data_IF_802715493707
#
_entry.id   IF_802715493707
#
_cell.length_a   1.000
_cell.length_b   1.000
_cell.length_c   1.000
_cell.angle_alpha   90.00
_cell.angle_beta   90.00
_cell.angle_gamma   90.00
#
_symmetry.space_group_name_H-M   'P 1'
#
loop_
_entity.id
_entity.type
_entity.pdbx_description
1 polymer ?
#
# COMPACT_ATOMS: atom_id res chain seq x y z
N UNK A 1 0.74 25.14 2.24
CA UNK A 1 0.23 24.08 2.55
C UNK A 1 0.23 23.51 3.94
N UNK A 2 -0.47 23.34 4.55
CA UNK A 2 0.04 22.96 6.18
C UNK A 2 -0.30 21.78 6.36
N UNK A 3 0.51 20.92 6.74
CA UNK A 3 0.84 19.69 7.10
C UNK A 3 -0.76 19.56 8.03
N UNK A 4 -1.11 18.37 7.67
CA UNK A 4 -3.06 18.17 8.10
C UNK A 4 -2.93 16.50 8.51
N UNK A 5 -2.39 16.05 9.47
CA UNK A 5 -2.50 14.63 10.49
C UNK A 5 -4.18 13.98 10.17
N UNK A 6 -5.33 15.32 10.27
CA UNK A 6 -6.76 14.74 10.33
C UNK A 6 -6.98 14.57 8.41
N UNK A 7 -6.19 15.27 7.64
CA UNK A 7 -6.39 14.37 6.51
C UNK A 7 -5.78 13.18 6.01
N UNK A 8 -4.57 12.88 6.65
CA UNK A 8 -3.70 11.58 6.59
C UNK A 8 -4.58 10.56 6.82
N UNK A 9 -4.93 10.94 8.10
CA UNK A 9 -5.58 9.95 8.83
C UNK A 9 -7.26 9.27 8.02
N UNK A 10 -7.78 10.59 7.25
CA UNK A 10 -8.51 10.50 6.80
C UNK A 10 -8.64 9.34 5.33
N UNK A 11 -7.33 9.44 4.30
CA UNK A 11 -6.96 9.47 3.43
C UNK A 11 -6.45 7.69 4.10
N UNK A 12 -5.79 7.52 4.95
CA UNK A 12 -5.37 6.30 5.59
C UNK A 12 -6.88 4.79 5.75
N UNK A 13 -7.96 5.41 6.08
CA UNK A 13 -9.78 5.35 6.40
C UNK A 13 -10.12 4.88 5.15
N UNK A 14 -9.80 6.20 4.03
CA UNK A 14 -9.76 5.71 2.74
C UNK A 14 -9.00 3.96 2.22
N UNK A 15 -8.13 4.61 2.01
CA UNK A 15 -7.15 2.78 1.77
C UNK A 15 -8.08 2.04 2.18
N UNK A 16 -7.44 1.77 3.95
CA UNK A 16 -8.48 0.54 4.34
C UNK A 16 -9.88 0.01 3.61
N UNK A 17 -10.98 0.84 3.00
CA UNK A 17 -12.44 0.42 2.71
C UNK A 17 -11.87 0.48 1.09
N UNK A 18 -10.99 0.81 0.39
CA UNK A 18 -10.59 0.85 -0.78
C UNK A 18 -10.17 -1.00 -0.95
N UNK A 19 -9.03 -1.01 -0.06
CA UNK A 19 -8.73 -2.56 0.09
C UNK A 19 -9.41 -3.17 0.29
N UNK A 20 -10.41 -3.17 1.27
CA UNK A 20 -11.10 -4.64 1.72
C UNK A 20 -12.47 -4.41 0.40
N UNK A 21 -13.06 -3.15 0.07
CA UNK A 21 -13.81 -3.59 -1.77
C UNK A 21 -12.94 -4.21 -2.56
N UNK A 22 -11.76 -3.87 -2.85
CA UNK A 22 -11.61 -4.47 -3.98
C UNK A 22 -10.90 -5.97 -3.82
N UNK A 23 -11.09 -6.62 -2.27
CA UNK A 23 -10.19 -7.70 -2.18
C UNK A 23 -11.65 -8.83 -1.96
N UNK A 24 -12.52 -8.22 -2.00
CA UNK A 24 -13.95 -8.62 -1.95
C UNK A 24 -14.26 -9.06 -3.37
N UNK A 25 -14.14 -7.66 -4.02
CA UNK A 25 -14.36 -7.91 -5.81
C UNK A 25 -13.47 -8.85 -6.46
N UNK A 26 -12.09 -8.80 -6.21
CA UNK A 26 -10.94 -9.79 -6.50
C UNK A 26 -11.36 -10.99 -6.08
N UNK A 27 -12.24 -11.55 -4.60
CA UNK A 27 -12.03 -13.13 -4.76
C UNK A 27 -13.23 -13.38 -5.40
N UNK A 28 -14.28 -12.60 -5.42
CA UNK A 28 -15.82 -13.12 -6.57
C UNK A 28 -15.56 -13.32 -8.16
N UNK A 29 -14.89 -11.88 -8.29
CA UNK A 29 -14.70 -11.55 -9.99
C UNK A 29 -13.54 -11.80 -10.57
N UNK A 30 -12.61 -12.10 -9.54
CA UNK A 30 -11.04 -12.20 -10.05
C UNK A 30 -10.81 -13.32 -10.60
N UNK A 31 -11.27 -14.60 -10.56
CA UNK A 31 -10.92 -15.76 -10.85
C UNK A 31 -11.77 -15.89 -12.56
N UNK A 32 -12.97 -15.14 -12.98
CA UNK A 32 -13.12 -14.64 -14.68
C UNK A 32 -11.91 -14.05 -15.65
N UNK A 33 -11.12 -13.56 -14.79
CA UNK A 33 -10.24 -12.81 -15.72
C UNK A 33 -9.19 -12.91 -15.43
N UNK A 34 -8.30 -13.62 -14.71
CA UNK A 34 -6.93 -13.50 -13.76
C UNK A 34 -7.19 -15.66 -13.57
N UNK A 35 -5.86 -16.00 -14.71
CA UNK A 35 -5.72 -17.38 -14.76
C UNK A 35 -4.81 -17.44 -13.28
N UNK A 36 -5.04 -19.06 -13.09
CA UNK A 36 -4.35 -19.44 -11.73
C UNK A 36 -3.14 -19.43 -11.90
N UNK A 37 -1.96 -19.73 -13.17
CA UNK A 37 -0.50 -19.47 -13.58
C UNK A 37 -0.31 -18.08 -13.08
N UNK A 38 -1.04 -17.01 -13.51
CA UNK A 38 -0.31 -15.46 -13.06
C UNK A 38 -0.23 -15.25 -12.04
N UNK A 39 -1.41 -15.79 -11.07
CA UNK A 39 -1.12 -15.58 -9.63
C UNK A 39 -0.30 -16.55 -8.96
N UNK A 40 0.09 -17.65 -9.53
CA UNK A 40 1.52 -18.22 -9.20
C UNK A 40 2.35 -17.54 -9.61
N UNK A 41 2.95 -17.10 -10.85
CA UNK A 41 3.87 -16.74 -11.20
C UNK A 41 4.08 -15.04 -9.89
N UNK A 42 3.16 -14.02 -9.63
CA UNK A 42 2.91 -13.36 -8.78
C UNK A 42 3.41 -13.58 -7.11
N UNK A 43 3.13 -15.06 -6.69
CA UNK A 43 3.59 -15.38 -5.27
C UNK A 43 4.89 -15.49 -5.41
N UNK A 44 5.24 -16.15 -6.37
CA UNK A 44 6.90 -16.77 -6.83
C UNK A 44 7.80 -15.56 -6.72
N UNK A 45 7.35 -14.46 -7.30
CA UNK A 45 8.16 -13.32 -7.31
C UNK A 45 8.36 -12.65 -6.01
N UNK A 46 7.09 -12.84 -5.30
CA UNK A 46 6.37 -12.23 -3.80
C UNK A 46 7.92 -12.95 -2.93
N UNK A 47 7.46 -13.96 -2.88
CA UNK A 47 8.32 -15.01 -2.41
C UNK A 47 10.05 -14.38 -2.38
N UNK A 48 10.40 -14.59 -3.57
CA UNK A 48 11.62 -14.10 -4.09
C UNK A 48 12.21 -12.76 -3.01
N UNK A 49 11.29 -11.99 -3.08
CA UNK A 49 11.74 -10.44 -3.32
C UNK A 49 11.70 -10.59 -1.36
N UNK A 50 10.54 -11.05 -0.72
CA UNK A 50 11.49 -11.22 0.67
C UNK A 50 12.60 -12.13 1.18
N UNK A 51 12.79 -13.08 0.22
CA UNK A 51 13.75 -14.03 0.58
C UNK A 51 15.20 -13.32 0.42
N UNK A 52 15.35 -11.99 -0.43
CA UNK A 52 16.48 -10.76 -0.44
C UNK A 52 16.90 -9.84 0.73
N UNK A 53 15.31 -10.22 1.66
CA UNK A 53 15.77 -9.26 2.95
C UNK A 53 15.48 -7.73 2.59
N UNK A 54 15.14 -7.19 4.24
CA UNK A 54 14.34 -5.74 3.82
C UNK A 54 14.20 -4.30 2.84
N UNK A 55 15.86 -4.89 2.55
CA UNK A 55 15.86 -3.31 1.92
C UNK A 55 15.26 -3.66 0.30
N UNK A 56 15.64 -4.90 0.16
CA UNK A 56 14.50 -5.35 -1.32
C UNK A 56 12.96 -4.81 -0.77
N UNK A 57 12.33 -5.50 -0.24
CA UNK A 57 11.06 -5.05 0.46
C UNK A 57 10.81 -3.65 0.85
N UNK A 58 11.96 -2.45 1.23
CA UNK A 58 11.73 -1.03 1.51
C UNK A 58 11.53 -0.59 -0.38
N UNK A 59 12.45 -0.98 -0.74
CA UNK A 59 12.56 -0.43 -2.36
C UNK A 59 11.27 -0.59 -3.19
N UNK A 60 10.90 -1.54 -3.39
CA UNK A 60 9.41 -2.42 -4.27
C UNK A 60 8.51 -1.16 -3.10
N UNK A 61 8.16 -0.85 -1.91
CA UNK A 61 7.04 -0.22 -1.51
C UNK A 61 7.66 1.10 -1.98
N UNK A 62 9.02 1.78 -2.03
CA UNK A 62 9.67 3.15 -1.96
C UNK A 62 9.05 3.60 -3.08
N UNK A 63 9.08 2.62 -4.29
CA UNK A 63 8.93 3.09 -6.05
C UNK A 63 7.66 3.22 -5.95
N UNK A 64 6.64 2.59 -5.37
CA UNK A 64 5.26 3.02 -5.60
C UNK A 64 4.94 4.20 -4.65
N UNK A 65 5.63 4.21 -3.38
CA UNK A 65 5.21 5.71 -3.10
C UNK A 65 5.63 6.63 -3.87
N UNK A 66 6.97 6.51 -4.28
CA UNK A 66 7.40 7.11 -5.14
C UNK A 66 6.34 7.64 -6.17
N UNK A 67 5.77 7.11 -6.77
CA UNK A 67 5.10 7.26 -7.75
C UNK A 67 3.54 8.08 -7.66
N UNK A 68 2.65 7.82 -6.26
CA UNK A 68 2.07 8.13 -5.31
C UNK A 68 1.98 9.51 -5.04
N UNK A 69 3.54 9.97 -4.60
CA UNK A 69 3.79 11.08 -3.91
C UNK A 69 4.02 12.61 -5.03
N UNK A 70 3.64 11.64 -6.62
CA UNK A 70 3.71 13.05 -7.64
C UNK A 70 2.45 13.78 -7.62
N UNK A 71 2.25 15.00 -7.78
CA UNK A 71 1.11 15.74 -7.44
C UNK A 71 0.25 15.21 -9.35
N UNK A 72 -0.63 15.47 -9.41
CA UNK A 72 -1.37 15.35 -10.47
C UNK A 72 -1.57 13.33 -10.61
N UNK A 73 -0.30 13.36 -10.68
CA UNK A 73 -0.65 12.13 -11.38
C UNK A 73 -0.39 10.68 -10.10
N UNK A 74 -0.15 11.21 -9.17
CA UNK A 74 -0.05 10.48 -8.03
C UNK A 74 -1.30 10.02 -7.21
N UNK A 75 -2.61 10.67 -7.30
CA UNK A 75 -4.18 10.04 -7.00
C UNK A 75 -4.25 8.77 -8.23
N UNK A 76 -3.81 8.55 -9.28
CA UNK A 76 -3.62 7.64 -10.24
C UNK A 76 -3.26 6.42 -9.94
N UNK A 77 -2.01 6.57 -9.47
CA UNK A 77 -0.65 5.52 -8.88
C UNK A 77 -1.58 4.84 -7.80
N UNK A 78 -2.10 5.58 -6.83
CA UNK A 78 -2.40 5.86 -5.29
C UNK A 78 -3.88 4.64 -5.68
N UNK A 79 -4.87 4.87 -6.46
CA UNK A 79 -6.01 3.79 -6.75
C UNK A 79 -5.64 2.88 -7.42
N UNK A 80 -4.07 2.55 -8.31
CA UNK A 80 -3.80 1.66 -8.76
C UNK A 80 -3.44 0.66 -7.93
N UNK A 81 -2.46 0.92 -7.43
CA UNK A 81 -1.49 0.25 -6.18
C UNK A 81 -2.55 -0.29 -5.36
N UNK A 82 -3.54 0.17 -4.80
CA UNK A 82 -4.78 -0.30 -4.10
C UNK A 82 -5.00 -0.96 -4.56
N UNK A 83 -5.64 -1.45 -5.88
CA UNK A 83 -5.98 -1.87 -6.84
C UNK A 83 -5.61 -3.59 -7.23
N UNK A 84 -4.45 -3.33 -7.37
CA UNK A 84 -3.48 -4.25 -7.44
C UNK A 84 -3.08 -5.18 -6.32
N UNK A 85 -2.99 -4.09 -5.17
CA UNK A 85 -2.44 -4.73 -3.42
C UNK A 85 -3.79 -5.84 -3.28
N UNK A 86 -5.15 -5.15 -3.25
CA UNK A 86 -6.15 -5.49 -2.47
C UNK A 86 -7.27 -6.67 -3.58
N UNK A 87 -7.19 -6.20 -4.76
CA UNK A 87 -8.04 -7.18 -6.24
C UNK A 87 -7.08 -8.46 -6.38
N UNK A 88 -5.53 -8.61 -6.18
CA UNK A 88 -4.71 -9.38 -6.17
C UNK A 88 -4.64 -10.69 -4.65
N UNK A 89 -5.06 -9.59 -4.04
CA UNK A 89 -5.20 -10.39 -2.14
C UNK A 89 -6.62 -11.63 -2.56
N UNK A 90 -7.41 -10.85 -3.10
CA UNK A 90 -9.16 -11.48 -2.94
C UNK A 90 -8.74 -12.85 -4.18
N UNK A 91 -7.79 -12.53 -5.30
CA UNK A 91 -7.98 -13.34 -6.02
C UNK A 91 -7.26 -14.85 -6.06
N UNK A 92 -6.24 -14.39 -5.45
CA UNK A 92 -5.30 -15.32 -4.41
C UNK A 92 -5.59 -15.74 -3.20
N UNK A 93 -6.73 -15.71 -2.49
CA UNK A 93 -7.65 -16.25 -1.93
C UNK A 93 -8.36 -17.06 -2.29
N UNK A 94 -9.11 -16.76 -3.23
CA UNK A 94 -10.14 -17.44 -3.71
C UNK A 94 -9.56 -18.92 -4.51
N UNK A 95 -8.03 -18.78 -5.18
CA UNK A 95 -7.69 -19.92 -5.65
C UNK A 95 -7.00 -20.60 -4.80
N UNK A 96 -6.37 -20.08 -3.76
CA UNK A 96 -5.14 -20.58 -2.67
C UNK A 96 -6.44 -21.26 -1.57
N UNK A 97 -7.23 -20.86 -0.82
CA UNK A 97 -8.11 -21.52 0.38
C UNK A 97 -9.52 -21.89 -0.30
N UNK A 98 -10.62 -20.65 -1.48
CA UNK A 98 -11.63 -20.51 -1.91
C UNK A 98 -12.56 -20.48 -0.53
N UNK A 99 -12.23 -19.87 0.69
CA UNK A 99 -13.44 -19.30 1.89
C UNK A 99 -13.16 -18.10 1.89
N UNK A 100 -14.73 -17.17 2.41
CA UNK A 100 -15.18 -16.13 2.82
C UNK A 100 -14.49 -15.99 4.35
N UNK A 101 -13.84 -16.99 5.24
CA UNK A 101 -13.13 -17.32 6.01
C UNK A 101 -11.93 -16.76 6.04
N UNK A 102 -11.55 -17.44 4.82
CA UNK A 102 -9.97 -17.41 4.31
C UNK A 102 -9.78 -15.30 3.93
N UNK A 103 -10.79 -15.16 3.09
CA UNK A 103 -10.31 -13.59 3.09
C UNK A 103 -10.39 -12.91 3.96
N UNK A 104 -11.25 -13.19 4.88
CA UNK A 104 -11.72 -11.96 6.46
C UNK A 104 -10.33 -12.16 6.94
N UNK A 105 -9.57 -13.47 7.50
CA UNK A 105 -8.34 -13.50 7.87
C UNK A 105 -7.03 -13.00 7.31
N UNK A 106 -7.13 -13.31 6.23
CA UNK A 106 -6.36 -12.54 4.99
C UNK A 106 -6.42 -11.19 4.78
N UNK A 107 -7.39 -10.86 5.24
CA UNK A 107 -7.51 -9.10 5.24
C UNK A 107 -7.03 -8.59 6.71
N UNK A 108 -7.55 -9.76 7.60
CA UNK A 108 -7.36 -9.09 8.66
C UNK A 108 -5.69 -9.10 8.59
N UNK A 109 -4.89 -9.63 8.72
CA UNK A 109 -3.37 -9.93 8.40
C UNK A 109 -2.93 -9.10 7.26
N UNK A 110 -3.09 -8.82 6.65
CA UNK A 110 -2.55 -7.77 5.58
C UNK A 110 -2.57 -6.13 6.39
N UNK A 111 -4.11 -6.13 7.21
CA UNK A 111 -4.25 -4.59 7.46
C UNK A 111 -3.99 -4.13 9.13
N UNK A 112 -4.11 -5.28 9.82
CA UNK A 112 -3.60 -5.30 11.22
C UNK A 112 -2.52 -5.86 11.33
N UNK A 113 -1.84 -6.68 10.68
CA UNK A 113 -0.08 -6.73 11.16
C UNK A 113 0.66 -5.36 11.30
N UNK A 114 1.83 -5.27 12.08
CA UNK A 114 2.30 -4.19 12.43
C UNK A 114 3.20 -3.66 11.34
N UNK A 115 3.59 -4.63 10.16
CA UNK A 115 4.15 -3.55 8.66
C UNK A 115 3.14 -3.28 7.81
N UNK A 116 1.74 -3.91 7.92
CA UNK A 116 0.70 -3.70 7.31
C UNK A 116 -0.05 -2.11 7.49
N UNK A 117 0.16 -1.61 8.68
CA UNK A 117 -0.69 -0.70 9.43
C UNK A 117 0.58 0.55 8.73
N UNK A 118 1.57 0.36 9.65
CA UNK A 118 2.51 1.58 9.15
C UNK A 118 2.97 1.34 7.34
N UNK A 119 2.86 0.40 7.00
CA UNK A 119 2.88 0.54 5.18
C UNK A 119 2.02 1.60 4.60
N UNK A 120 0.77 1.15 4.84
CA UNK A 120 -0.73 1.75 4.74
C UNK A 120 -0.57 3.62 5.35
N UNK A 121 0.00 3.67 6.41
CA UNK A 121 -0.13 5.06 6.87
C UNK A 121 1.12 5.76 6.16
N UNK A 122 2.01 4.95 5.52
CA UNK A 122 2.89 5.99 4.75
C UNK A 122 2.52 6.44 3.49
N UNK A 123 1.79 5.30 3.10
CA UNK A 123 1.10 5.80 1.68
C UNK A 123 -0.31 6.58 1.78
N UNK A 124 -0.65 6.44 2.93
CA UNK A 124 -1.29 8.10 3.38
C UNK A 124 -0.62 9.26 3.40
N UNK A 125 0.25 9.41 4.17
CA UNK A 125 1.12 10.63 3.96
C UNK A 125 1.68 10.89 2.29
N UNK A 126 1.98 10.06 1.34
CA UNK A 126 2.68 10.34 0.00
C UNK A 126 1.53 11.12 -0.74
N UNK A 127 0.04 10.15 -0.15
CA UNK A 127 -1.01 10.36 -0.80
C UNK A 127 -1.75 11.60 -0.72
N UNK A 128 -1.76 12.13 0.54
CA UNK A 128 -2.24 13.18 1.24
C UNK A 128 -1.58 14.68 0.87
N UNK A 129 -0.01 14.55 0.48
CA UNK A 129 1.04 15.52 0.42
C UNK A 129 0.64 15.61 -1.27
N UNK A 130 0.56 14.56 -2.23
CA UNK A 130 0.30 14.94 -3.19
C UNK A 130 -0.94 15.59 -3.94
N UNK A 131 -1.69 14.95 -3.12
CA UNK A 131 -3.60 15.44 -3.28
C UNK A 131 -3.55 16.71 -2.96
N UNK A 132 -3.39 17.09 -1.79
CA UNK A 132 -3.30 18.37 -1.37
C UNK A 132 -2.95 19.38 -2.25
N UNK A 133 -1.09 18.96 -3.34
CA UNK A 133 -0.69 19.98 -3.52
C UNK A 133 -1.46 20.12 -5.02
N UNK A 134 -1.65 19.08 -5.02
CA UNK A 134 -2.31 18.73 -6.84
C UNK A 134 -3.89 19.70 -6.38
N UNK A 135 -4.70 20.17 -5.84
CA UNK A 135 -5.68 20.98 -5.50
C UNK A 135 -4.96 22.43 -5.28
N UNK A 136 -3.47 22.66 -4.51
CA UNK A 136 -3.07 23.97 -5.19
C UNK A 136 -2.76 24.19 -6.49
N UNK A 137 -2.07 23.68 -7.42
CA UNK A 137 -1.74 23.33 -8.46
C UNK A 137 -3.14 24.15 -9.69
N UNK A 138 -4.13 23.33 -9.22
CA UNK A 138 -5.72 23.16 -9.72
C UNK A 138 -6.17 24.67 -9.76
N UNK A 139 -5.79 25.15 -7.88
CA UNK A 139 -6.06 26.71 -7.90
C UNK A 139 -5.26 27.67 -8.03
N UNK A 140 -4.12 27.41 -8.19
CA UNK A 140 -3.17 28.05 -8.70
C UNK A 140 -3.58 28.91 -10.19
N UNK A 141 -3.93 27.58 -11.18
CA UNK A 141 -4.33 27.79 -12.66
C UNK A 141 -5.73 28.65 -12.62
N UNK A 142 -6.43 28.64 -12.14
CA UNK A 142 -7.82 28.60 -11.88
C UNK A 142 -8.21 30.16 -11.17
N UNK A 143 -7.82 30.00 -10.11
CA UNK A 143 -8.11 31.30 -8.88
C UNK A 143 -7.16 32.12 -8.87
N UNK A 144 -5.68 32.22 -9.68
CA UNK A 144 -4.50 33.19 -9.59
C UNK A 144 -3.80 33.21 -8.05
N UNK A 145 -4.14 31.81 -7.82
CA UNK A 145 -3.12 31.24 -6.03
C UNK A 145 -2.21 31.27 -6.70
N UNK A 146 -1.14 31.75 -5.61
CA UNK A 146 0.21 31.39 -6.47
C UNK A 146 0.91 30.14 -5.16
N UNK A 147 1.68 29.61 -5.86
CA UNK A 147 2.88 27.97 -5.29
C UNK A 147 3.65 28.61 -4.50
N UNK A 148 3.49 28.39 -3.34
CA UNK A 148 4.59 29.21 -2.33
C UNK A 148 5.94 28.31 -2.46
N UNK A 149 6.66 28.49 -1.76
CA UNK A 149 8.06 27.62 -1.07
C UNK A 149 7.69 26.33 -0.09
N UNK A 150 6.72 27.61 1.29
CA UNK A 150 5.76 26.30 2.05
C UNK A 150 5.27 25.45 1.51
N UNK A 151 4.34 25.35 0.45
CA UNK A 151 3.40 24.11 -0.19
C UNK A 151 4.45 23.35 -0.95
N UNK A 152 5.79 23.80 -1.40
CA UNK A 152 6.96 22.59 -1.59
C UNK A 152 7.36 22.11 -0.58
N UNK A 153 7.77 22.92 0.44
CA UNK A 153 8.86 22.06 1.50
C UNK A 153 7.13 21.08 2.13
N UNK A 154 5.98 21.70 2.49
CA UNK A 154 5.26 20.77 3.15
C UNK A 154 4.54 19.46 2.25
N UNK A 155 5.20 19.52 0.96
CA UNK A 155 5.02 18.14 -0.10
C UNK A 155 6.10 17.49 0.43
N UNK A 156 7.40 17.84 0.63
CA UNK A 156 8.40 16.53 0.67
C UNK A 156 8.52 16.53 2.08
N UNK A 157 7.96 16.94 3.12
CA UNK A 157 7.92 16.91 4.19
C UNK A 157 6.63 15.50 4.40
N UNK A 158 5.81 15.60 3.59
CA UNK A 158 4.85 14.33 3.41
C UNK A 158 5.90 13.28 2.92
N UNK A 159 6.27 13.26 2.04
CA UNK A 159 7.17 12.41 1.31
C UNK A 159 8.06 11.61 2.42
N UNK A 160 9.10 12.63 2.94
CA UNK A 160 10.30 12.04 3.77
C UNK A 160 9.42 11.56 4.80
N UNK A 161 8.25 11.55 5.40
CA UNK A 161 7.79 10.88 6.58
C UNK A 161 7.61 9.67 5.82
N UNK A 162 7.06 9.41 5.01
CA UNK A 162 6.48 8.27 4.40
C UNK A 162 7.61 7.37 4.31
N UNK A 163 8.94 8.06 3.54
CA UNK A 163 9.98 7.18 3.03
C UNK A 163 10.86 6.19 4.57
N UNK A 164 10.51 7.01 5.55
CA UNK A 164 10.87 7.07 6.99
C UNK A 164 9.81 5.55 7.36
N UNK A 165 8.48 6.00 7.28
CA UNK A 165 7.56 4.82 8.25
C UNK A 165 7.98 3.75 6.86
N UNK A 166 8.32 3.63 5.62
CA UNK A 166 8.21 2.61 4.64
C UNK A 166 9.38 1.56 5.30
N UNK A 167 10.52 2.52 5.42
CA UNK A 167 11.79 1.83 6.18
C UNK A 167 11.41 0.84 6.89
N UNK A 168 10.72 1.52 7.83
CA UNK A 168 10.45 0.70 9.05
C UNK A 168 9.30 -0.97 9.14
N UNK A 169 8.83 -0.30 7.84
CA UNK A 169 7.66 -1.20 7.48
C UNK A 169 8.42 -2.30 7.09
N UNK A 170 9.48 -2.36 6.21
CA UNK A 170 10.04 -3.20 5.36
C UNK A 170 10.55 -4.13 6.37
N UNK A 171 11.62 -3.53 8.12
CA UNK A 171 11.96 -4.19 8.20
C UNK A 171 10.93 -4.91 9.79
N UNK A 172 9.90 -4.08 9.75
CA UNK A 172 9.09 -5.35 10.36
C UNK A 172 8.47 -6.08 9.60
N UNK A 173 8.09 -6.06 8.36
CA UNK A 173 7.35 -6.92 7.51
C UNK A 173 8.74 -8.20 7.37
N UNK A 174 9.93 -7.95 7.07
CA UNK A 174 11.12 -8.91 7.22
C UNK A 174 11.11 -9.96 8.54
N UNK A 175 10.89 -9.02 9.72
CA UNK A 175 10.87 -9.94 11.11
C UNK A 175 9.47 -10.64 11.25
N UNK A 176 8.44 -10.16 10.82
CA UNK A 176 7.17 -10.91 10.93
C UNK A 176 7.48 -12.37 10.42
N UNK A 177 7.84 -11.87 8.51
CA UNK A 177 8.00 -13.17 8.13
C UNK A 177 8.75 -14.46 8.68
N UNK A 178 10.03 -14.34 9.16
CA UNK A 178 11.56 -15.09 9.49
C UNK A 178 10.49 -15.26 10.91
N UNK A 179 9.85 -14.46 11.47
CA UNK A 179 9.40 -15.41 12.90
C UNK A 179 8.04 -16.53 12.80
N UNK A 180 7.68 -16.23 11.38
CA UNK A 180 6.32 -17.04 11.03
C UNK A 180 6.74 -17.99 10.22
N UNK A 181 7.72 -18.07 9.99
CA UNK A 181 8.55 -19.32 9.11
C UNK A 181 8.94 -20.21 10.32
N UNK A 182 9.68 -19.74 11.05
CA UNK A 182 10.51 -20.25 12.49
C UNK A 182 9.28 -21.09 13.12
N UNK A 183 8.18 -20.48 13.26
CA UNK A 183 7.10 -20.78 13.75
C UNK A 183 6.44 -22.04 12.86
N UNK A 184 6.28 -21.99 11.69
CA UNK A 184 5.83 -23.02 11.15
C UNK A 184 6.47 -24.05 10.62
N UNK A 185 7.87 -24.16 10.88
CA UNK A 185 8.92 -25.35 11.31
C UNK A 185 8.98 -26.24 12.26
N UNK A 186 8.85 -25.57 13.64
CA UNK A 186 8.68 -25.80 14.52
C UNK A 186 7.26 -26.70 15.00
N UNK A 187 6.07 -26.51 14.42
CA UNK A 187 5.02 -27.29 14.37
C UNK A 187 4.41 -28.54 13.61
N UNK A 188 5.53 -28.14 12.79
CA UNK A 188 5.40 -29.27 11.55
C UNK A 188 6.48 -30.47 11.90
N UNK A 189 7.31 -29.98 12.56
CA UNK A 189 8.54 -31.04 13.20
C UNK A 189 8.05 -31.71 14.54
#
# INVERSE_FOLDING_TARGET
>A
MAISIRRVVLIYVIELLILVFLSIMGFYVGPLFIGQSIIGSLRNELISTVDLGPNYIFLHNLEIDTLMAIPVIGPFFFVLALAMTGFILGVYVAYAINSIIGLVLSLFITMFFPHGIIELLAYAFSTTGSLTFTRDIINALRRGRHISRGDITALIIYYLISVVLLYIAANVEYFEIITLKGLISRIIS
#
